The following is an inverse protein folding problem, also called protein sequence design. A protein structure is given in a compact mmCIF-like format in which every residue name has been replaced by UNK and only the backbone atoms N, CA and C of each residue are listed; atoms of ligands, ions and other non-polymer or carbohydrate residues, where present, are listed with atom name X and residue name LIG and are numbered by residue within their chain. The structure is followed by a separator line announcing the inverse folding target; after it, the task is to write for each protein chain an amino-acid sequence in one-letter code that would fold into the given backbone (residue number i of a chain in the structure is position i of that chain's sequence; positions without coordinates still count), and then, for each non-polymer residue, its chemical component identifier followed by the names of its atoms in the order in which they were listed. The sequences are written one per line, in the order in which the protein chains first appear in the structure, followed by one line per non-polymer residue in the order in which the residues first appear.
data_IF_347899818272
#
_entry.id   IF_347899818272
#
_cell.length_a   1.000
_cell.length_b   1.000
_cell.length_c   1.000
_cell.angle_alpha   90.00
_cell.angle_beta   90.00
_cell.angle_gamma   90.00
#
_symmetry.space_group_name_H-M   'P 1'
#
loop_
_entity.id
_entity.type
_entity.pdbx_description
1 polymer ?
#
# COMPACT_ATOMS: atom_id res chain seq x y z
N UNK A 1 4.67 -5.42 12.87
CA UNK A 1 5.40 -5.17 12.11
C UNK A 1 4.81 -3.93 11.40
N UNK A 2 4.45 -3.84 10.06
CA UNK A 2 3.53 -3.63 9.41
C UNK A 2 2.14 -2.34 10.15
N UNK A 3 1.17 -3.59 10.97
CA UNK A 3 0.37 -2.29 11.95
C UNK A 3 1.01 -1.65 12.69
N UNK A 4 2.05 -1.69 13.00
CA UNK A 4 2.82 -0.24 14.47
C UNK A 4 3.26 0.78 13.70
N UNK A 5 3.80 0.57 12.10
CA UNK A 5 4.49 1.75 10.83
C UNK A 5 2.82 2.60 10.81
N UNK A 6 1.74 1.55 10.25
CA UNK A 6 0.42 2.15 9.76
C UNK A 6 -0.13 2.89 11.01
N UNK A 7 0.04 2.81 12.60
CA UNK A 7 -0.55 3.33 13.19
C UNK A 7 0.03 4.62 13.48
N UNK A 8 1.59 4.53 13.55
CA UNK A 8 1.95 6.00 13.76
C UNK A 8 1.98 6.58 12.72
N UNK A 9 1.52 6.41 11.56
CA UNK A 9 0.81 7.55 10.36
C UNK A 9 -0.47 8.12 10.75
N UNK A 10 -0.85 7.53 11.86
CA UNK A 10 -2.35 8.05 12.54
C UNK A 10 -3.44 8.67 11.35
N UNK A 11 -3.47 7.13 10.61
CA UNK A 11 -4.70 7.22 9.93
C UNK A 11 -5.64 7.76 10.60
N UNK A 12 -6.34 8.73 9.16
CA UNK A 12 -7.51 9.08 9.56
C UNK A 12 -8.89 8.55 8.37
N UNK A 13 -10.28 7.90 8.90
CA UNK A 13 -10.85 7.77 8.02
C UNK A 13 -11.18 8.55 7.05
N UNK A 14 -11.18 8.48 5.64
CA UNK A 14 -11.41 8.90 4.63
C UNK A 14 -9.97 9.41 3.63
N UNK A 15 -9.05 9.49 4.72
CA UNK A 15 -7.68 9.77 3.37
C UNK A 15 -6.92 9.10 3.37
N UNK A 16 -5.74 9.35 1.72
CA UNK A 16 -5.72 8.41 1.25
C UNK A 16 -3.97 8.69 1.55
N UNK A 17 -3.42 6.82 1.07
CA UNK A 17 -1.60 6.85 1.69
C UNK A 17 -1.36 6.02 0.75
N UNK A 18 -0.15 5.90 0.38
CA UNK A 18 0.67 5.18 -0.33
C UNK A 18 1.89 4.72 0.54
N UNK A 19 1.48 3.10 0.08
CA UNK A 19 3.15 2.60 0.67
C UNK A 19 4.24 2.35 -0.22
N UNK A 20 4.93 2.58 -0.18
CA UNK A 20 6.66 2.49 -0.35
C UNK A 20 7.49 1.02 -0.09
N UNK A 21 6.98 0.04 -0.95
CA UNK A 21 7.88 -1.47 -0.53
C UNK A 21 6.62 -2.57 -1.06
N UNK A 22 6.58 -3.09 -1.82
CA UNK A 22 5.49 -4.41 -1.72
C UNK A 22 5.89 -5.51 -1.28
N UNK A 23 7.02 -5.62 -0.34
CA UNK A 23 6.93 -6.92 0.38
C UNK A 23 5.98 -7.10 1.70
N UNK A 24 5.94 -8.57 2.45
CA UNK A 24 5.10 -9.09 3.30
C UNK A 24 4.89 -7.62 4.14
N UNK A 25 6.14 -6.74 4.56
CA UNK A 25 5.87 -6.05 5.42
C UNK A 25 4.41 -5.04 4.54
N UNK A 26 5.19 -4.65 3.62
CA UNK A 26 4.25 -3.04 3.18
C UNK A 26 2.37 -4.14 2.87
N UNK A 27 2.31 -5.01 2.40
CA UNK A 27 1.30 -5.59 1.91
C UNK A 27 0.30 -5.62 3.56
N UNK A 28 1.34 -6.23 4.50
CA UNK A 28 0.59 -6.19 5.83
C UNK A 28 -0.11 -4.20 6.68
N UNK A 29 1.40 -3.57 5.69
CA UNK A 29 0.74 -2.04 6.27
C UNK A 29 -0.58 -1.94 5.36
N UNK A 30 -0.47 -1.85 3.94
CA UNK A 30 -1.48 -1.56 3.22
C UNK A 30 -2.92 -1.86 3.64
N UNK A 31 -2.76 -3.05 4.14
CA UNK A 31 -4.48 -4.26 4.61
C UNK A 31 -4.70 -3.14 6.14
N UNK A 32 -3.75 -2.72 6.84
CA UNK A 32 -3.94 -1.89 8.26
C UNK A 32 -4.50 -0.87 7.79
N UNK A 33 -4.09 -0.32 6.74
CA UNK A 33 -4.38 0.96 6.59
C UNK A 33 -5.82 1.43 5.89
N UNK A 34 -5.96 0.16 5.33
CA UNK A 34 -7.60 -0.46 4.67
C UNK A 34 -8.39 -0.82 6.25
N UNK A 35 -8.01 -0.95 6.85
CA UNK A 35 -8.43 -1.75 7.76
C UNK A 35 -8.91 -0.51 8.50
N UNK A 36 -8.20 0.16 8.69
CA UNK A 36 -8.54 1.91 9.46
C UNK A 36 -9.82 2.82 8.78
N UNK A 37 -9.38 2.64 7.32
CA UNK A 37 -11.15 2.61 6.83
C UNK A 37 -10.28 4.39 5.88
N UNK A 38 -9.31 3.90 5.35
CA UNK A 38 -8.85 5.16 4.31
C UNK A 38 -9.22 4.70 2.80
N UNK A 39 -9.42 5.60 2.06
CA UNK A 39 -10.29 5.70 0.79
C UNK A 39 -9.58 5.24 0.06
N UNK A 40 -8.37 5.33 -0.29
CA UNK A 40 -7.57 4.64 -1.25
C UNK A 40 -6.12 4.27 -0.27
N UNK A 41 -5.68 3.17 -0.81
CA UNK A 41 -4.00 2.84 -0.69
C UNK A 41 -3.09 2.32 -1.80
N UNK A 42 -2.33 2.67 -1.80
CA UNK A 42 -1.71 2.61 -3.52
C UNK A 42 -0.24 2.09 -2.95
N UNK A 43 -0.06 0.55 -3.58
CA UNK A 43 1.46 0.20 -3.30
C UNK A 43 2.17 0.50 -4.44
N UNK A 44 3.23 1.03 -3.89
CA UNK A 44 4.70 1.63 -4.77
C UNK A 44 5.56 0.69 -4.73
N UNK A 45 6.24 -0.04 -5.41
CA UNK A 45 7.12 -0.95 -5.78
C UNK A 45 8.26 -0.64 -7.21
N UNK A 46 9.21 -1.46 -7.71
CA UNK A 46 9.91 -1.59 -8.66
C UNK A 46 9.50 -2.60 -9.30
N UNK A 47 8.69 -3.74 -8.58
CA UNK A 47 8.69 -5.10 -9.08
C UNK A 47 7.53 -5.59 -9.35
N UNK A 48 7.12 -5.47 -10.86
CA UNK A 48 6.08 -6.27 -11.27
C UNK A 48 5.50 -7.54 -10.80
N UNK A 49 6.26 -8.30 -10.29
CA UNK A 49 5.70 -9.49 -9.68
C UNK A 49 4.88 -9.11 -8.20
N UNK A 50 5.96 -8.16 -7.55
CA UNK A 50 5.24 -8.03 -6.11
C UNK A 50 3.78 -7.23 -6.35
N UNK A 51 4.22 -5.99 -7.20
CA UNK A 51 2.81 -4.93 -8.03
C UNK A 51 1.49 -6.25 -8.11
N UNK A 52 1.66 -7.18 -8.69
CA UNK A 52 0.83 -7.86 -9.39
C UNK A 52 0.04 -8.91 -8.29
N UNK A 53 0.71 -9.05 -7.52
CA UNK A 53 0.41 -9.68 -5.95
C UNK A 53 -0.68 -8.61 -5.37
N UNK A 54 -0.16 -7.49 -5.29
CA UNK A 54 -0.97 -6.32 -4.62
C UNK A 54 -1.85 -6.18 -5.40
N UNK A 55 -2.16 -6.04 -6.84
CA UNK A 55 -3.42 -6.55 -7.80
C UNK A 55 -4.60 -7.00 -7.26
N UNK A 56 -3.94 -8.36 -6.80
CA UNK A 56 -4.62 -9.73 -6.85
C UNK A 56 -5.47 -9.27 -5.74
N UNK A 57 -4.88 -8.80 -4.67
CA UNK A 57 -5.27 -8.53 -3.11
C UNK A 57 -6.60 -7.19 -3.04
N UNK A 58 -6.41 -6.64 -4.56
CA UNK A 58 -7.89 -5.66 -4.98
C UNK A 58 -6.88 -4.19 -4.20
N UNK A 59 -5.27 -3.49 -3.76
CA UNK A 59 -5.04 -2.86 -4.27
C UNK A 59 -4.69 -2.09 -5.57
N UNK A 60 -4.70 -1.06 -5.63
CA UNK A 60 -3.94 0.13 -6.41
C UNK A 60 -2.69 0.08 -6.36
N UNK A 61 -2.00 0.10 -7.56
CA UNK A 61 -0.43 -0.11 -7.39
C UNK A 61 0.36 0.79 -8.93
N UNK A 62 1.36 1.04 -7.93
CA UNK A 62 2.40 1.95 -8.88
C UNK A 62 3.84 1.51 -9.22
N UNK A 63 3.85 1.47 -10.22
CA UNK A 63 5.40 0.87 -10.59
C UNK A 63 6.07 2.01 -10.30
N UNK A 64 7.21 2.14 -9.69
CA UNK A 64 8.08 3.87 -9.62
C UNK A 64 8.97 3.72 -10.70
N UNK A 65 9.80 2.80 -11.16
CA UNK A 65 10.48 2.73 -12.37
C UNK A 65 10.28 3.54 -13.74
N UNK A 66 8.94 2.11 -13.79
CA UNK A 66 7.99 2.94 -14.92
C UNK A 66 6.89 3.45 -14.35
N UNK A 67 7.60 5.25 -15.13
CA UNK A 67 6.48 6.00 -15.23
C UNK A 67 5.50 6.40 -16.33
N UNK A 68 4.69 5.60 -15.82
CA UNK A 68 2.99 5.77 -16.89
C UNK A 68 2.37 6.64 -15.87
N UNK A 69 2.29 7.89 -16.61
CA UNK A 69 1.34 8.82 -16.00
C UNK A 69 0.11 8.53 -16.59
#
# INVERSE_FOLDING_TARGET
MGCRAARRSQPQKGEKAIVFGCGTIGIAAAITLKYFGLDQVIIADLSDFRLNIAKKLGFETCNIANNEK
#
